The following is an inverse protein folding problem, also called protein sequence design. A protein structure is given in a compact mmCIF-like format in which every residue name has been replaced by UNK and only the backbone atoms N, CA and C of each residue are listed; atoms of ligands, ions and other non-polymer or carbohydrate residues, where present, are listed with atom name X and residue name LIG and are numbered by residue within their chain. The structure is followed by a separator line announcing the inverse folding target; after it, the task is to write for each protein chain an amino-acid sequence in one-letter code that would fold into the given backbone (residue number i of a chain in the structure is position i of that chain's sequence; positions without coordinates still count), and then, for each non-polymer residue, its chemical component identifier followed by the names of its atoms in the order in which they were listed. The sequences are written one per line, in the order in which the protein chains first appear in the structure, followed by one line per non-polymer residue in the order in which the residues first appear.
data_IF_701281087400
#
_entry.id   IF_701281087400
#
_cell.length_a   1.000
_cell.length_b   1.000
_cell.length_c   1.000
_cell.angle_alpha   90.00
_cell.angle_beta   90.00
_cell.angle_gamma   90.00
#
_symmetry.space_group_name_H-M   'P 1'
#
loop_
_entity.id
_entity.type
_entity.pdbx_description
1 polymer ?
#
# COMPACT_ATOMS: atom_id res chain seq x y z
N UNK A 1 -53.97 40.51 20.02
CA UNK A 1 -55.18 39.44 20.16
C UNK A 1 -54.47 38.70 18.65
N UNK A 2 -54.13 37.20 19.27
CA UNK A 2 -53.85 36.23 20.30
C UNK A 2 -52.62 35.51 20.41
N UNK A 3 -52.04 35.59 21.82
CA UNK A 3 -51.09 34.40 22.08
C UNK A 3 -51.17 32.99 22.25
N UNK A 4 -50.89 31.84 21.48
CA UNK A 4 -50.27 30.97 21.75
C UNK A 4 -48.78 30.27 21.96
N UNK A 5 -48.37 30.67 23.22
CA UNK A 5 -46.74 30.23 23.95
C UNK A 5 -47.48 28.72 24.16
N UNK A 6 -46.13 28.08 23.17
CA UNK A 6 -45.89 26.67 23.97
C UNK A 6 -44.52 26.69 22.86
N UNK A 7 -43.65 27.24 23.02
CA UNK A 7 -42.88 26.63 24.81
C UNK A 7 -42.36 25.87 24.85
N UNK A 8 -41.31 25.22 23.96
CA UNK A 8 -40.66 24.38 24.73
C UNK A 8 -39.44 23.90 23.24
N UNK A 9 -38.50 24.75 23.72
CA UNK A 9 -37.29 23.80 23.08
C UNK A 9 -37.02 22.50 24.16
N UNK A 10 -36.84 21.01 23.42
CA UNK A 10 -36.68 20.21 23.73
C UNK A 10 -35.54 19.59 23.54
N UNK A 11 -34.35 20.38 24.10
CA UNK A 11 -33.44 19.99 24.34
C UNK A 11 -33.02 19.08 25.56
N UNK A 12 -32.48 17.83 25.57
CA UNK A 12 -32.89 16.56 26.49
C UNK A 12 -34.04 15.72 25.95
N UNK A 13 -33.94 14.43 25.29
CA UNK A 13 -32.83 13.56 25.47
C UNK A 13 -32.71 11.94 24.98
N UNK A 14 -31.75 12.52 23.68
CA UNK A 14 -31.15 11.18 23.25
C UNK A 14 -29.78 10.78 23.47
N UNK A 15 -29.36 11.27 25.10
CA UNK A 15 -27.88 11.01 25.15
C UNK A 15 -28.23 9.63 25.36
N UNK A 16 -27.83 9.25 23.89
CA UNK A 16 -27.25 7.62 23.99
C UNK A 16 -26.06 7.80 24.53
N UNK A 17 -25.58 7.02 25.45
CA UNK A 17 -24.17 6.68 25.51
C UNK A 17 -23.61 5.88 24.39
N UNK A 18 -23.08 7.02 23.45
CA UNK A 18 -21.74 5.78 22.77
C UNK A 18 -20.76 4.96 23.54
N UNK A 19 -21.60 3.91 23.73
CA UNK A 19 -20.85 3.19 24.12
C UNK A 19 -19.43 3.07 23.79
N UNK A 20 -18.57 3.49 23.98
CA UNK A 20 -16.74 3.81 23.66
C UNK A 20 -16.64 2.24 23.84
N UNK A 21 -16.37 1.68 22.38
CA UNK A 21 -16.31 0.08 22.25
C UNK A 21 -16.67 -0.32 20.82
N UNK A 22 -15.94 0.84 20.05
CA UNK A 22 -15.18 0.63 18.33
C UNK A 22 -14.06 1.67 18.42
N UNK A 23 -13.49 1.39 19.67
CA UNK A 23 -11.78 1.38 19.29
C UNK A 23 -11.64 0.48 17.92
N UNK A 24 -11.37 1.29 16.93
CA UNK A 24 -10.78 0.83 15.88
C UNK A 24 -9.41 -0.17 16.36
N UNK A 25 -9.17 -1.49 16.50
CA UNK A 25 -7.97 -1.55 17.39
C UNK A 25 -6.70 -1.11 16.45
N UNK A 26 -6.18 -0.42 17.28
CA UNK A 26 -4.46 0.28 16.69
C UNK A 26 -4.25 -1.02 16.41
N UNK A 27 -3.64 -1.50 15.34
CA UNK A 27 -2.55 -2.43 15.19
C UNK A 27 -1.34 -2.38 15.65
N UNK A 28 -1.08 -3.65 16.13
CA UNK A 28 0.24 -3.78 16.88
C UNK A 28 1.69 -3.19 15.78
N UNK A 29 2.70 -2.84 16.22
CA UNK A 29 3.97 -2.74 15.07
C UNK A 29 4.13 -4.08 15.05
N UNK A 30 4.03 -5.17 15.06
CA UNK A 30 4.34 -6.27 14.11
C UNK A 30 3.02 -6.21 13.14
N UNK A 31 2.17 -6.15 13.64
CA UNK A 31 0.51 -6.26 12.48
C UNK A 31 0.71 -5.25 11.63
N UNK A 32 1.13 -4.17 11.96
CA UNK A 32 1.54 -3.36 11.08
C UNK A 32 2.51 -3.27 10.05
N UNK A 33 3.76 -4.05 10.12
CA UNK A 33 4.48 -4.56 9.61
C UNK A 33 4.50 -5.50 8.19
N UNK A 34 3.43 -6.72 9.01
CA UNK A 34 3.24 -7.38 8.07
C UNK A 34 1.92 -6.60 7.42
N UNK A 35 0.97 -5.78 7.31
CA UNK A 35 0.20 -5.46 6.82
C UNK A 35 0.86 -4.24 5.62
N UNK A 36 1.89 -4.24 5.95
CA UNK A 36 2.75 -3.34 5.36
C UNK A 36 3.36 -4.18 4.05
N UNK A 37 4.04 -5.02 4.67
CA UNK A 37 4.62 -5.81 3.73
C UNK A 37 3.54 -6.46 2.81
N UNK A 38 2.28 -7.08 2.92
CA UNK A 38 1.30 -7.48 2.59
C UNK A 38 1.11 -6.56 1.20
N UNK A 39 0.87 -5.08 1.47
CA UNK A 39 0.01 -4.30 0.96
C UNK A 39 1.00 -4.07 -0.24
N UNK A 40 2.67 -4.01 0.15
CA UNK A 40 3.54 -3.67 -1.13
C UNK A 40 3.65 -4.97 -1.87
N UNK A 41 3.66 -6.44 -1.52
CA UNK A 41 3.56 -7.59 -2.46
C UNK A 41 2.06 -7.47 -3.07
N UNK A 42 0.84 -7.52 -2.85
CA UNK A 42 -0.47 -7.11 -3.45
C UNK A 42 -0.19 -5.85 -4.27
N UNK A 43 0.47 -4.72 -4.11
CA UNK A 43 0.67 -3.62 -5.07
C UNK A 43 1.51 -4.16 -6.06
N UNK A 44 2.54 -4.93 -5.92
CA UNK A 44 3.09 -5.11 -7.10
C UNK A 44 2.86 -5.95 -7.48
N UNK A 45 1.64 -7.08 -7.65
CA UNK A 45 1.31 -7.76 -8.18
C UNK A 45 -0.51 -7.31 -9.01
N UNK A 46 -0.72 -6.14 -8.40
CA UNK A 46 -1.81 -5.71 -9.17
C UNK A 46 -1.64 -4.41 -10.25
N UNK A 47 -0.48 -3.54 -9.75
CA UNK A 47 0.47 -3.15 -10.73
C UNK A 47 1.30 -3.40 -11.77
N UNK A 48 1.50 -4.32 -11.59
CA UNK A 48 2.17 -4.98 -12.87
C UNK A 48 0.89 -5.91 -13.76
N UNK A 49 -0.49 -6.26 -13.38
CA UNK A 49 -1.23 -6.98 -14.20
C UNK A 49 -2.07 -5.93 -14.97
N UNK A 50 -2.39 -4.65 -13.99
CA UNK A 50 -3.97 -3.89 -14.17
C UNK A 50 -3.55 -2.65 -14.18
N UNK A 51 -2.53 -2.58 -14.11
CA UNK A 51 -1.88 -0.57 -13.67
C UNK A 51 -2.15 0.27 -13.21
N UNK A 52 -1.54 1.05 -12.50
CA UNK A 52 -2.08 2.49 -11.69
C UNK A 52 -3.33 2.88 -11.75
N UNK A 53 -3.73 3.07 -12.94
CA UNK A 53 -5.12 3.69 -13.32
C UNK A 53 -6.45 2.55 -13.09
N UNK A 54 -5.92 1.68 -13.27
CA UNK A 54 -7.12 0.01 -13.50
C UNK A 54 -7.48 -0.28 -11.44
N UNK A 55 -5.68 -0.01 -10.82
CA UNK A 55 -6.15 -0.26 -9.45
C UNK A 55 -6.57 0.74 -8.71
N UNK A 56 -7.53 -0.08 -7.97
CA UNK A 56 -7.96 0.92 -6.96
C UNK A 56 -7.90 0.40 -5.38
N UNK A 57 -7.58 1.39 -4.23
CA UNK A 57 -7.04 1.14 -2.63
C UNK A 57 -8.61 0.36 -2.23
N UNK A 58 -9.24 0.31 -2.57
CA UNK A 58 -10.33 -0.57 -1.78
C UNK A 58 -10.21 -2.02 -2.29
N UNK A 59 -10.00 -2.23 -3.25
CA UNK A 59 -9.36 -3.66 -3.80
C UNK A 59 -8.37 -3.86 -3.33
N UNK A 60 -6.91 -3.34 -3.09
CA UNK A 60 -6.00 -3.97 -2.84
C UNK A 60 -6.00 -4.02 -1.20
N UNK A 61 -6.84 -3.01 -0.37
CA UNK A 61 -7.56 -3.49 0.98
C UNK A 61 -8.06 -4.46 1.29
N UNK A 62 -9.13 -4.76 0.36
CA UNK A 62 -9.41 -6.39 0.67
C UNK A 62 -8.52 -7.49 0.07
N UNK A 63 -7.82 -7.30 -0.70
CA UNK A 63 -7.18 -8.06 -1.06
C UNK A 63 -5.89 -8.67 -0.14
N UNK A 64 -5.87 -7.94 0.95
CA UNK A 64 -4.48 -7.69 2.51
C UNK A 64 -5.32 -8.26 3.27
N UNK A 65 -7.32 -7.91 3.29
CA UNK A 65 -8.08 -8.40 4.06
C UNK A 65 -8.14 -7.21 5.53
N UNK A 66 -7.87 -5.85 4.99
CA UNK A 66 -8.03 -4.62 5.72
C UNK A 66 -9.06 -3.77 5.16
N UNK A 67 -9.21 -3.13 6.36
CA UNK A 67 -10.94 -2.29 5.59
C UNK A 67 -10.21 -1.04 4.69
N UNK A 68 -10.78 -0.40 3.47
CA UNK A 68 -10.23 0.05 2.75
C UNK A 68 -9.73 1.56 3.30
N UNK A 69 -10.54 1.79 4.39
CA UNK A 69 -9.86 3.59 5.48
C UNK A 69 -8.82 2.90 6.27
N UNK A 70 -8.51 1.59 6.37
CA UNK A 70 -7.24 1.69 7.08
C UNK A 70 -6.10 1.44 6.15
N UNK A 71 -6.14 1.63 5.28
CA UNK A 71 -5.25 1.54 3.94
C UNK A 71 -4.10 3.44 3.92
N UNK A 72 -4.96 3.96 4.13
CA UNK A 72 -4.43 5.42 4.82
C UNK A 72 -3.69 5.26 6.02
N UNK A 73 -3.90 4.68 6.76
CA UNK A 73 -2.51 4.80 7.89
C UNK A 73 -1.32 4.16 7.53
N UNK A 74 -1.47 3.51 6.31
CA UNK A 74 0.04 3.23 5.72
C UNK A 74 0.51 3.62 5.04
N UNK A 75 0.07 4.66 3.99
CA UNK A 75 0.46 5.07 2.74
C UNK A 75 -0.88 6.19 2.60
N UNK A 76 -0.38 7.88 2.07
CA UNK A 76 -1.09 8.26 1.77
C UNK A 76 -2.02 8.16 0.32
N UNK A 77 -1.30 7.37 -0.05
CA UNK A 77 -1.95 7.31 -1.64
C UNK A 77 -1.87 5.99 -2.50
N UNK A 78 -2.28 5.43 -3.62
CA UNK A 78 -1.75 4.50 -4.29
C UNK A 78 -0.61 4.46 -5.27
N UNK A 79 -0.36 6.10 -5.43
CA UNK A 79 0.99 6.50 -6.01
C UNK A 79 2.17 6.08 -5.21
N UNK A 80 2.31 6.80 -4.12
CA UNK A 80 2.83 6.17 -2.66
C UNK A 80 3.24 4.81 -2.96
N UNK A 81 2.39 3.95 -2.69
CA UNK A 81 2.31 2.70 -2.25
C UNK A 81 3.22 2.50 -3.12
N UNK A 82 2.82 2.96 -4.91
CA UNK A 82 4.15 2.34 -6.34
C UNK A 82 5.24 2.88 -5.91
N UNK A 83 5.26 3.68 -5.78
CA UNK A 83 6.87 4.47 -5.28
C UNK A 83 7.28 3.36 -4.14
N UNK A 84 7.11 3.11 -3.18
CA UNK A 84 7.54 2.17 -1.88
C UNK A 84 7.86 0.79 -2.66
N UNK A 85 6.85 0.43 -3.44
CA UNK A 85 7.11 -1.08 -4.52
C UNK A 85 8.36 -1.10 -5.22
N UNK A 86 8.26 0.39 -5.81
CA UNK A 86 9.90 0.04 -6.83
C UNK A 86 10.91 0.94 -6.05
N UNK A 87 10.52 1.14 -5.45
CA UNK A 87 11.81 1.19 -4.09
C UNK A 87 12.54 -0.19 -3.57
N UNK A 88 11.34 -0.94 -3.51
CA UNK A 88 12.02 -1.95 -2.61
C UNK A 88 12.56 -3.00 -4.26
N UNK A 89 12.34 -2.76 -5.55
CA UNK A 89 12.61 -3.54 -6.24
C UNK A 89 13.66 -3.06 -6.71
N UNK A 90 14.50 -1.29 -6.75
CA UNK A 90 15.27 -1.13 -6.76
C UNK A 90 16.50 -1.32 -6.09
N UNK A 91 15.93 -1.53 -5.29
CA UNK A 91 17.01 -2.57 -3.65
C UNK A 91 17.24 -3.89 -4.25
N UNK A 92 16.47 -4.74 -4.02
CA UNK A 92 16.11 -6.21 -4.95
C UNK A 92 16.95 -5.95 -5.85
N UNK A 93 17.36 -5.17 -6.81
CA UNK A 93 18.11 -5.38 -8.28
C UNK A 93 19.28 -4.51 -7.90
N UNK A 94 19.33 -3.75 -7.28
CA UNK A 94 20.48 -3.23 -6.23
C UNK A 94 21.76 -4.56 -5.70
N UNK A 95 21.28 -5.03 -5.04
CA UNK A 95 21.40 -6.35 -4.25
C UNK A 95 22.16 -7.42 -4.99
N UNK A 96 21.50 -7.67 -6.05
CA UNK A 96 21.74 -8.54 -7.54
C UNK A 96 22.72 -8.04 -7.53
N UNK A 97 22.96 -6.96 -8.50
CA UNK A 97 24.04 -6.64 -9.31
C UNK A 97 25.07 -6.77 -8.51
N UNK A 98 25.44 -6.08 -7.45
CA UNK A 98 26.32 -5.68 -6.48
C UNK A 98 26.87 -7.11 -6.10
N UNK A 99 26.16 -8.05 -6.18
CA UNK A 99 26.50 -9.39 -6.27
C UNK A 99 27.13 -10.15 -7.07
N UNK A 100 26.79 -10.00 -7.74
CA UNK A 100 27.98 -10.41 -9.58
C UNK A 100 28.65 -9.32 -9.83
N UNK A 101 28.57 -7.55 -9.46
CA UNK A 101 29.82 -7.10 -9.60
C UNK A 101 31.42 -7.41 -8.60
N UNK A 102 31.11 -7.65 -7.79
CA UNK A 102 31.76 -8.29 -6.38
C UNK A 102 33.10 -9.03 -6.60
N UNK A 103 34.48 -8.47 -6.73
CA UNK A 103 35.24 -9.37 -7.55
C UNK A 103 35.51 -8.67 -8.84
N UNK A 104 36.56 -9.55 -9.35
CA UNK A 104 36.99 -9.67 -11.13
C UNK A 104 36.12 -9.51 -11.66
N UNK A 105 35.78 -8.91 -12.92
CA UNK A 105 34.93 -8.96 -14.14
C UNK A 105 35.05 -9.34 -15.35
N UNK A 106 35.07 -10.84 -14.69
CA UNK A 106 34.98 -11.86 -16.02
C UNK A 106 34.23 -11.80 -17.28
N UNK A 107 34.57 -12.43 -18.53
CA UNK A 107 33.90 -12.49 -19.72
C UNK A 107 31.74 -13.52 -19.33
N UNK A 108 32.36 -13.87 -18.17
CA UNK A 108 31.45 -14.84 -17.80
C UNK A 108 30.41 -14.05 -17.19
N UNK A 109 30.76 -13.03 -16.16
CA UNK A 109 29.94 -12.28 -15.24
C UNK A 109 29.55 -10.75 -16.10
N UNK A 110 30.35 -10.92 -17.06
CA UNK A 110 29.71 -9.65 -18.17
C UNK A 110 28.56 -9.98 -18.71
N UNK A 111 28.55 -10.95 -19.31
CA UNK A 111 27.76 -11.73 -19.75
C UNK A 111 26.46 -11.91 -19.18
N UNK A 112 26.85 -12.47 -17.93
CA UNK A 112 25.44 -12.51 -16.98
C UNK A 112 24.49 -11.45 -16.75
N UNK A 113 25.60 -10.37 -16.47
CA UNK A 113 24.76 -9.27 -15.69
C UNK A 113 24.55 -8.42 -17.49
N UNK A 114 24.31 -8.67 -18.31
CA UNK A 114 23.99 -8.10 -19.51
C UNK A 114 22.39 -8.88 -20.38
N UNK A 115 22.77 -10.03 -19.78
CA UNK A 115 21.57 -11.32 -19.61
C UNK A 115 20.49 -11.19 -19.16
N UNK A 116 20.71 -10.64 -17.70
CA UNK A 116 20.39 -10.23 -16.68
C UNK A 116 19.56 -9.43 -16.53
N UNK A 117 20.43 -8.00 -16.71
CA UNK A 117 19.67 -6.85 -17.26
C UNK A 117 18.68 -6.35 -18.17
N UNK A 118 18.82 -7.30 -19.79
CA UNK A 118 17.66 -6.91 -20.34
C UNK A 118 16.43 -8.24 -20.09
N UNK A 119 16.52 -9.20 -19.47
CA UNK A 119 15.47 -9.91 -18.80
C UNK A 119 14.68 -9.26 -17.50
N UNK A 120 15.06 -8.47 -16.86
CA UNK A 120 14.53 -7.64 -15.87
C UNK A 120 14.20 -6.60 -16.54
N UNK A 121 14.51 -5.94 -17.33
CA UNK A 121 14.19 -4.66 -17.73
C UNK A 121 12.56 -5.23 -18.65
N UNK A 122 12.43 -6.30 -19.15
CA UNK A 122 11.53 -7.20 -20.01
C UNK A 122 10.41 -7.50 -19.65
N UNK A 123 10.81 -7.81 -18.28
CA UNK A 123 9.92 -9.04 -16.99
C UNK A 123 9.20 -7.63 -16.23
N UNK A 124 9.60 -6.57 -16.00
CA UNK A 124 8.96 -5.38 -14.96
C UNK A 124 7.83 -4.98 -15.58
N UNK A 125 6.90 -5.80 -15.38
CA UNK A 125 5.72 -4.53 -15.82
C UNK A 125 5.31 -3.74 -15.63
N UNK A 126 6.21 -3.13 -14.49
CA UNK A 126 5.70 -1.89 -13.89
C UNK A 126 6.34 -0.81 -14.85
N UNK A 127 7.50 -1.02 -15.37
CA UNK A 127 8.14 -0.19 -16.37
C UNK A 127 8.02 0.22 -17.85
N UNK A 128 6.33 -0.77 -18.35
CA UNK A 128 5.69 -1.19 -19.35
C UNK A 128 4.65 -0.38 -19.46
N UNK A 129 4.43 0.33 -18.07
CA UNK A 129 2.76 1.25 -18.52
C UNK A 129 3.23 2.79 -18.79
#
# INVERSE_FOLDING_TARGET
MSWAFLGLCCVYHCTMPVRGDCMARAFSDKEKEAIRSALLEKGREMFGAYGLKRTGVAELARAVGIAPGSFYSFFDSKEELLFAVMEEEEKRIHVHFASLLSGDLTRSKLKQLLVEGVAIAEENSLLRQ
#
